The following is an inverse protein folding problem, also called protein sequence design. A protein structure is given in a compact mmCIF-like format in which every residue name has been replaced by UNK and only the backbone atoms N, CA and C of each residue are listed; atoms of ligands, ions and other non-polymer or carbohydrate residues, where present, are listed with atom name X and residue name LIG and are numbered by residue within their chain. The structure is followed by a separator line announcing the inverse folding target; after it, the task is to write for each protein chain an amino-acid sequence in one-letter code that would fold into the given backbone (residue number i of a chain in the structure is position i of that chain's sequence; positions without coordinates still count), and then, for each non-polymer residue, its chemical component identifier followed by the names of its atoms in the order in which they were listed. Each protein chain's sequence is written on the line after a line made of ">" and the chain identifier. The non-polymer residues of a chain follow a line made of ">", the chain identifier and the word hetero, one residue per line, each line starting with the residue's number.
data_IF_090431919130
#
_entry.id   IF_090431919130
#
_cell.length_a   1.000
_cell.length_b   1.000
_cell.length_c   1.000
_cell.angle_alpha   90.00
_cell.angle_beta   90.00
_cell.angle_gamma   90.00
#
_symmetry.space_group_name_H-M   'P 1'
#
loop_
_entity.id
_entity.type
_entity.pdbx_description
1 polymer ?
#
# COMPACT_ATOMS: atom_id res chain seq x y z
N UNK A 1 -67.91 0.99 31.18
CA UNK A 1 -67.47 0.09 32.62
C UNK A 1 -65.77 0.85 32.79
N UNK A 2 -66.08 1.32 34.08
CA UNK A 2 -64.92 1.38 35.09
C UNK A 2 -64.33 0.25 35.72
N UNK A 3 -62.87 0.09 35.37
CA UNK A 3 -62.25 0.23 36.91
C UNK A 3 -61.12 -0.17 36.48
N UNK A 4 -60.80 1.06 37.93
CA UNK A 4 -59.22 1.76 38.56
C UNK A 4 -58.88 0.55 39.23
N UNK A 5 -57.46 0.50 38.82
CA UNK A 5 -56.47 0.11 40.01
C UNK A 5 -55.17 1.04 40.34
N UNK A 6 -54.84 1.84 41.49
CA UNK A 6 -54.10 2.63 42.20
C UNK A 6 -52.38 1.67 42.46
N UNK A 7 -51.48 2.25 42.75
CA UNK A 7 -50.71 1.86 43.18
C UNK A 7 -50.66 1.76 44.84
N UNK A 8 -49.46 1.40 45.51
CA UNK A 8 -48.90 1.58 46.85
C UNK A 8 -48.02 0.63 47.26
N UNK A 9 -47.16 0.81 48.05
CA UNK A 9 -46.02 1.32 48.56
C UNK A 9 -44.94 0.80 48.52
N UNK A 10 -43.61 1.76 48.69
CA UNK A 10 -42.49 1.45 49.24
C UNK A 10 -42.33 0.67 50.88
N UNK A 11 -41.20 0.22 51.11
CA UNK A 11 -40.62 0.40 52.64
C UNK A 11 -39.74 -1.06 52.73
N UNK A 12 -38.55 -1.55 52.82
CA UNK A 12 -37.50 -1.42 54.19
C UNK A 12 -36.32 -2.01 54.20
N UNK A 13 -35.56 -0.80 54.39
CA UNK A 13 -34.45 -0.93 54.49
C UNK A 13 -34.14 -2.14 55.91
N UNK A 14 -32.84 -2.99 55.35
CA UNK A 14 -32.05 -4.18 56.59
C UNK A 14 -30.77 -4.13 55.93
N UNK A 15 -29.87 -3.37 56.64
CA UNK A 15 -28.72 -4.29 56.69
C UNK A 15 -27.98 -5.60 57.21
N UNK A 16 -27.75 -6.29 56.27
CA UNK A 16 -27.14 -7.80 56.61
C UNK A 16 -25.73 -7.52 56.42
N UNK A 17 -24.69 -7.88 57.90
CA UNK A 17 -23.36 -7.66 57.71
C UNK A 17 -23.58 -9.05 57.46
N UNK A 18 -22.65 -9.41 56.33
CA UNK A 18 -22.01 -10.78 55.95
C UNK A 18 -20.60 -10.67 56.29
N UNK A 19 -20.39 -11.81 57.10
CA UNK A 19 -18.85 -12.09 57.16
C UNK A 19 -18.08 -12.77 56.48
N UNK A 20 -17.26 -12.24 56.45
CA UNK A 20 -15.89 -12.35 55.40
C UNK A 20 -15.83 -14.23 55.42
N UNK A 21 -15.77 -14.80 54.71
CA UNK A 21 -15.12 -16.37 54.60
C UNK A 21 -14.50 -16.52 53.06
N UNK A 22 -13.15 -16.50 53.63
CA UNK A 22 -12.10 -16.87 52.41
C UNK A 22 -12.75 -17.83 51.23
N UNK A 23 -13.12 -17.82 50.16
CA UNK A 23 -13.16 -18.79 49.35
C UNK A 23 -12.28 -18.37 48.12
N UNK A 24 -11.01 -19.40 47.74
CA UNK A 24 -10.34 -19.97 47.09
C UNK A 24 -11.11 -19.38 45.72
N UNK A 25 -10.48 -18.25 45.50
CA UNK A 25 -10.88 -18.17 43.56
C UNK A 25 -10.35 -19.21 42.87
N UNK A 26 -10.33 -20.20 42.09
CA UNK A 26 -10.06 -21.09 41.50
C UNK A 26 -10.12 -20.12 39.91
N UNK A 27 -9.08 -19.45 39.41
CA UNK A 27 -9.02 -18.74 38.38
C UNK A 27 -8.86 -20.45 36.94
N UNK A 28 -9.66 -20.40 36.64
CA UNK A 28 -10.36 -21.06 35.70
C UNK A 28 -9.90 -19.75 34.32
N UNK A 29 -8.38 -20.35 33.81
CA UNK A 29 -7.61 -19.94 33.00
C UNK A 29 -8.21 -21.05 31.45
N UNK A 30 -9.44 -19.79 30.99
CA UNK A 30 -9.50 -20.94 29.80
C UNK A 30 -8.29 -20.13 28.90
N UNK A 31 -7.46 -21.24 28.60
CA UNK A 31 -6.41 -21.08 27.95
C UNK A 31 -7.73 -21.49 26.73
N UNK A 32 -8.00 -20.48 25.68
CA UNK A 32 -8.25 -21.10 24.28
C UNK A 32 -6.83 -21.40 23.64
N UNK A 33 -6.88 -22.65 23.54
CA UNK A 33 -6.09 -23.49 22.82
C UNK A 33 -6.58 -22.87 21.53
N UNK A 34 -5.90 -22.23 20.92
CA UNK A 34 -5.97 -21.91 19.35
C UNK A 34 -5.69 -23.04 18.63
N UNK A 35 -6.58 -23.98 17.89
CA UNK A 35 -6.06 -24.70 17.66
C UNK A 35 -5.49 -24.52 16.42
N UNK A 36 -4.18 -25.07 16.56
CA UNK A 36 -3.14 -24.98 15.72
C UNK A 36 -3.39 -26.00 14.87
N UNK A 37 -3.95 -25.60 13.72
CA UNK A 37 -4.32 -26.44 12.37
C UNK A 37 -2.71 -27.24 12.38
N UNK A 38 -2.90 -28.46 13.25
CA UNK A 38 -1.67 -28.98 13.28
C UNK A 38 -0.98 -29.60 11.59
N UNK A 39 0.37 -29.84 11.41
CA UNK A 39 0.87 -29.55 9.69
C UNK A 39 0.50 -31.16 9.61
N UNK A 40 -0.71 -31.84 10.62
CA UNK A 40 -0.47 -33.41 10.83
C UNK A 40 0.58 -34.12 11.39
N UNK A 41 0.39 -35.58 10.91
CA UNK A 41 1.73 -36.45 11.37
C UNK A 41 2.98 -36.05 11.27
N UNK A 42 3.80 -35.31 11.75
CA UNK A 42 5.19 -34.80 11.17
C UNK A 42 5.68 -36.75 10.58
N UNK A 43 6.15 -36.29 9.13
CA UNK A 43 7.01 -36.97 8.09
C UNK A 43 8.36 -37.97 9.13
N UNK A 44 8.42 -39.28 8.79
CA UNK A 44 9.10 -40.36 9.34
C UNK A 44 8.72 -40.65 10.83
N UNK A 45 7.34 -40.15 11.45
CA UNK A 45 6.75 -40.96 12.57
C UNK A 45 6.19 -41.99 11.65
N UNK A 46 6.78 -43.39 12.83
CA UNK A 46 5.86 -44.35 12.49
C UNK A 46 4.71 -44.49 13.25
N UNK A 47 3.81 -44.81 12.30
CA UNK A 47 2.06 -45.22 12.84
C UNK A 47 2.07 -46.79 13.46
N UNK A 48 1.90 -47.23 14.80
CA UNK A 48 1.53 -48.64 15.08
C UNK A 48 -0.10 -48.83 15.20
N UNK A 49 -0.02 -49.53 14.89
CA UNK A 49 -1.56 -50.52 15.50
C UNK A 49 -1.67 -51.88 15.50
N UNK A 50 -2.49 -52.23 16.43
CA UNK A 50 -3.06 -53.64 16.98
C UNK A 50 -4.68 -53.93 17.00
N UNK A 51 -4.97 -55.11 16.36
CA UNK A 51 -6.61 -55.31 17.11
C UNK A 51 -6.21 -56.59 17.75
N UNK A 52 -7.04 -56.54 18.67
CA UNK A 52 -7.46 -57.68 19.62
C UNK A 52 -8.80 -58.42 19.36
N UNK A 53 -8.46 -59.79 19.44
CA UNK A 53 -9.97 -60.79 19.17
C UNK A 53 -10.18 -60.88 20.65
N UNK A 54 -11.26 -60.49 21.29
CA UNK A 54 -11.94 -61.43 22.55
C UNK A 54 -12.92 -62.64 21.89
N UNK A 55 -12.80 -63.30 22.61
CA UNK A 55 -13.43 -64.92 21.88
C UNK A 55 -13.82 -65.70 23.19
N UNK A 56 -15.24 -66.56 22.87
CA UNK A 56 -15.24 -68.00 23.50
C UNK A 56 -15.44 -69.33 22.78
N UNK A 57 -15.36 -69.91 23.58
CA UNK A 57 -16.10 -71.45 23.37
C UNK A 57 -16.65 -72.27 24.30
N UNK A 58 -18.15 -72.53 23.60
CA UNK A 58 -18.86 -72.73 24.60
C UNK A 58 -19.10 -72.09 26.01
N UNK A 59 -19.72 -70.95 25.72
CA UNK A 59 -19.28 -69.56 26.87
C UNK A 59 -18.41 -69.57 27.67
N UNK A 60 -17.36 -70.29 27.57
CA UNK A 60 -15.76 -69.94 28.70
C UNK A 60 -15.06 -68.91 27.88
N UNK A 61 -14.94 -67.65 28.66
CA UNK A 61 -14.18 -66.72 28.27
C UNK A 61 -12.67 -67.09 27.87
N UNK A 62 -12.05 -67.00 26.24
CA UNK A 62 -10.59 -67.39 25.92
C UNK A 62 -9.54 -66.02 26.28
N UNK A 63 -8.44 -66.54 26.52
CA UNK A 63 -7.58 -65.12 26.18
C UNK A 63 -7.71 -64.58 24.77
N UNK A 64 -7.81 -63.61 25.41
CA UNK A 64 -7.44 -62.45 23.70
C UNK A 64 -6.51 -62.53 22.96
N UNK A 65 -6.58 -62.56 21.78
CA UNK A 65 -5.75 -62.94 20.70
C UNK A 65 -5.39 -61.48 20.23
N UNK A 66 -4.11 -61.02 20.45
CA UNK A 66 -3.47 -59.65 19.42
C UNK A 66 -3.30 -59.95 18.32
N UNK A 67 -3.00 -59.09 17.09
CA UNK A 67 -3.42 -59.62 15.49
C UNK A 67 -1.42 -59.46 15.71
N UNK A 68 -0.94 -59.90 14.58
CA UNK A 68 0.14 -60.23 13.39
C UNK A 68 -0.17 -59.74 12.43
N UNK A 69 1.23 -58.97 11.47
CA UNK A 69 0.93 -58.97 10.23
C UNK A 69 1.18 -60.37 9.21
N UNK A 70 1.76 -61.22 10.05
CA UNK A 70 2.18 -62.79 9.65
C UNK A 70 0.83 -63.39 10.01
N UNK A 71 -0.15 -62.79 10.62
CA UNK A 71 -1.22 -64.09 11.35
C UNK A 71 -0.52 -64.22 12.97
N UNK A 72 -1.64 -64.23 14.00
CA UNK A 72 -1.52 -64.71 15.25
C UNK A 72 -2.40 -65.87 15.78
N UNK A 73 -2.06 -67.01 16.58
CA UNK A 73 -2.76 -67.83 17.20
C UNK A 73 -3.13 -67.62 18.57
N UNK A 74 -2.07 -66.85 19.49
CA UNK A 74 -1.89 -67.22 20.76
C UNK A 74 -1.00 -65.74 21.22
N UNK A 75 -1.88 -65.46 22.65
CA UNK A 75 -0.86 -63.77 22.86
C UNK A 75 -1.05 -62.84 22.43
N UNK A 76 0.09 -61.63 22.54
CA UNK A 76 -0.38 -60.37 22.45
C UNK A 76 -0.24 -59.87 21.25
N UNK A 77 0.26 -60.39 20.34
CA UNK A 77 0.70 -60.30 19.02
C UNK A 77 2.02 -59.02 18.45
N UNK A 78 1.79 -59.00 17.22
CA UNK A 78 2.83 -57.78 16.83
C UNK A 78 2.27 -56.97 16.25
N UNK A 79 2.25 -55.72 15.82
CA UNK A 79 1.73 -54.15 15.63
C UNK A 79 2.47 -54.32 14.33
N UNK A 80 1.25 -53.95 13.37
CA UNK A 80 1.13 -53.26 12.11
C UNK A 80 1.74 -52.09 12.13
N UNK A 81 2.81 -51.61 11.15
CA UNK A 81 3.41 -50.47 11.25
C UNK A 81 3.73 -50.07 9.69
N UNK A 82 3.50 -48.74 10.00
CA UNK A 82 4.14 -47.82 8.44
C UNK A 82 4.86 -46.24 9.00
N UNK A 83 5.60 -45.78 7.65
CA UNK A 83 5.85 -44.60 8.29
C UNK A 83 5.32 -43.37 7.62
N UNK A 84 5.13 -42.22 8.02
CA UNK A 84 4.29 -41.10 7.45
C UNK A 84 5.59 -40.50 5.83
N UNK A 85 5.02 -40.23 5.11
CA UNK A 85 5.68 -39.66 3.74
C UNK A 85 5.95 -38.48 4.32
N UNK A 86 6.98 -38.09 3.44
CA UNK A 86 7.29 -36.06 3.76
C UNK A 86 6.23 -35.65 2.65
N UNK A 87 5.17 -34.60 2.98
CA UNK A 87 4.41 -33.97 2.00
C UNK A 87 4.95 -33.04 2.06
N UNK A 88 5.72 -32.54 0.65
CA UNK A 88 6.04 -31.00 -0.32
C UNK A 88 5.03 -30.16 -0.13
N UNK A 89 4.36 -29.38 -0.08
CA UNK A 89 3.71 -28.29 -0.15
C UNK A 89 4.06 -27.22 0.46
N UNK A 90 3.44 -25.94 -0.23
CA UNK A 90 3.80 -24.10 0.06
C UNK A 90 2.88 -23.71 -0.49
N UNK A 91 2.62 -22.10 -0.06
CA UNK A 91 1.89 -21.16 -0.60
C UNK A 91 3.31 -20.12 -0.59
N UNK A 92 2.79 -19.09 -1.28
CA UNK A 92 3.61 -18.22 -1.66
C UNK A 92 2.57 -16.74 -2.20
N UNK A 93 2.21 -15.91 -1.25
CA UNK A 93 1.07 -15.23 -1.22
C UNK A 93 2.22 -13.25 -1.40
N UNK A 94 1.47 -12.16 -2.15
CA UNK A 94 2.07 -11.29 -1.91
C UNK A 94 0.95 -10.50 -0.56
N UNK A 95 1.71 -9.96 0.09
CA UNK A 95 0.93 -9.01 1.65
C UNK A 95 0.12 -7.60 0.88
N UNK A 96 0.69 -7.07 -0.24
CA UNK A 96 0.25 -5.92 -0.65
C UNK A 96 -1.19 -5.85 -1.69
N UNK A 97 -2.28 -5.26 -1.35
CA UNK A 97 -3.72 -5.48 -1.94
C UNK A 97 -3.91 -4.51 -2.74
N UNK A 98 -2.58 -4.00 -3.10
CA UNK A 98 -2.60 -3.16 -4.60
C UNK A 98 -1.45 -2.64 -5.00
N UNK A 99 -1.00 -2.11 -6.17
CA UNK A 99 0.21 -1.86 -6.67
C UNK A 99 0.86 -1.21 -5.77
N UNK A 100 2.16 -1.29 -4.91
CA UNK A 100 3.01 -0.26 -4.37
C UNK A 100 3.15 1.00 -4.91
N UNK A 101 3.19 2.20 -4.43
CA UNK A 101 2.92 3.54 -5.47
C UNK A 101 4.77 4.16 -5.42
N UNK A 102 5.26 4.35 -6.63
CA UNK A 102 6.36 4.39 -6.66
C UNK A 102 6.58 5.69 -7.56
N UNK A 103 7.88 6.39 -7.32
CA UNK A 103 8.02 7.77 -8.29
C UNK A 103 8.70 7.20 -9.03
N UNK A 104 8.46 8.16 -10.40
CA UNK A 104 10.08 8.16 -11.16
C UNK A 104 11.46 8.27 -10.81
N UNK A 105 12.47 7.72 -11.07
CA UNK A 105 13.91 7.69 -10.46
C UNK A 105 14.01 7.12 -9.00
N UNK A 106 12.99 6.69 -8.19
CA UNK A 106 12.90 6.19 -7.32
C UNK A 106 13.88 5.09 -7.57
N UNK A 107 14.61 4.99 -6.23
CA UNK A 107 15.64 3.47 -5.95
C UNK A 107 15.15 3.10 -4.88
N UNK A 108 15.49 1.48 -4.67
CA UNK A 108 15.50 0.25 -3.94
C UNK A 108 13.69 0.42 -3.42
N UNK A 109 12.87 0.43 -4.41
CA UNK A 109 11.72 -0.04 -3.98
C UNK A 109 11.39 -1.67 -4.00
N UNK A 110 10.51 -1.54 -2.83
CA UNK A 110 10.25 -2.81 -2.04
C UNK A 110 8.60 -3.24 -2.64
N UNK A 111 8.36 -4.82 -2.48
CA UNK A 111 7.28 -5.22 -2.68
C UNK A 111 7.42 -6.54 -1.39
N UNK A 112 6.45 -6.49 -0.60
CA UNK A 112 6.51 -7.25 0.35
C UNK A 112 5.41 -8.75 -0.15
N UNK A 113 6.42 -10.19 0.31
CA UNK A 113 6.02 -11.34 0.26
C UNK A 113 5.47 -12.15 1.51
N UNK A 114 4.74 -13.46 1.73
CA UNK A 114 5.10 -14.85 2.63
C UNK A 114 5.22 -15.67 1.52
N UNK A 115 5.92 -16.49 2.26
CA UNK A 115 6.16 -17.79 1.73
C UNK A 115 5.62 -19.09 3.08
N UNK A 116 4.65 -19.73 3.38
CA UNK A 116 4.23 -20.64 4.09
C UNK A 116 4.03 -22.29 3.75
N UNK A 117 5.22 -22.95 4.34
CA UNK A 117 5.12 -24.31 4.48
C UNK A 117 3.75 -24.77 5.16
N UNK A 118 3.29 -25.29 4.01
CA UNK A 118 2.09 -26.21 4.33
C UNK A 118 2.09 -27.65 4.32
N UNK A 119 3.82 -28.23 4.07
CA UNK A 119 3.54 -29.56 3.92
C UNK A 119 3.94 -30.16 5.37
N UNK A 120 4.61 -30.64 5.83
CA UNK A 120 4.79 -31.98 7.09
C UNK A 120 5.94 -31.91 7.64
N UNK A 121 7.37 -31.53 6.92
CA UNK A 121 8.66 -31.20 7.40
C UNK A 121 8.81 -29.95 7.70
N UNK A 122 10.15 -29.97 8.19
CA UNK A 122 11.01 -28.66 8.14
C UNK A 122 11.65 -28.58 6.52
N UNK A 123 11.38 -27.27 5.87
CA UNK A 123 11.79 -27.44 4.34
C UNK A 123 12.31 -25.87 4.43
N UNK A 124 13.79 -25.98 3.48
CA UNK A 124 14.19 -24.53 3.22
C UNK A 124 13.66 -24.17 1.40
N UNK A 125 13.75 -23.00 0.98
CA UNK A 125 13.10 -22.37 -0.01
C UNK A 125 14.03 -21.56 -0.66
N UNK A 126 14.97 -21.91 -1.85
CA UNK A 126 15.39 -20.76 -2.62
C UNK A 126 14.05 -19.76 -3.29
N UNK A 127 15.00 -18.86 -3.68
CA UNK A 127 14.02 -17.35 -4.07
C UNK A 127 14.10 -16.95 -4.87
N UNK A 128 13.51 -16.58 -6.18
CA UNK A 128 13.59 -16.19 -7.10
C UNK A 128 12.87 -14.94 -7.41
N UNK A 129 12.81 -13.33 -8.18
CA UNK A 129 12.60 -12.65 -8.58
C UNK A 129 12.33 -12.14 -9.74
N UNK A 130 11.38 -11.79 -10.18
CA UNK A 130 11.64 -11.60 -12.06
C UNK A 130 10.44 -10.47 -12.18
N UNK A 131 11.07 -9.43 -13.50
CA UNK A 131 10.17 -8.84 -13.51
C UNK A 131 9.37 -9.56 -14.91
N UNK A 132 7.85 -9.07 -14.86
CA UNK A 132 6.84 -10.20 -15.94
C UNK A 132 7.20 -9.63 -17.13
N UNK A 133 6.66 -10.16 -18.26
CA UNK A 133 6.33 -9.95 -19.38
C UNK A 133 5.35 -8.79 -19.98
N UNK A 134 5.87 -7.77 -20.72
CA UNK A 134 4.85 -6.53 -21.00
C UNK A 134 3.50 -7.48 -21.77
N UNK A 135 2.39 -6.59 -21.15
CA UNK A 135 1.30 -6.85 -21.46
C UNK A 135 0.60 -7.50 -20.07
N UNK A 136 1.48 -8.80 -19.15
CA UNK A 136 1.10 -8.81 -18.01
C UNK A 136 0.00 -8.41 -17.17
N UNK A 137 -0.97 -9.08 -16.79
CA UNK A 137 -2.06 -8.14 -15.50
C UNK A 137 -1.89 -8.49 -13.81
N UNK A 138 -1.61 -7.32 -13.31
CA UNK A 138 -1.59 -7.70 -12.12
C UNK A 138 -2.29 -6.68 -11.42
N UNK A 139 -3.13 -6.64 -10.09
CA UNK A 139 -4.26 -5.26 -9.96
C UNK A 139 -4.96 -4.77 -10.83
N UNK A 140 -5.68 -5.55 -11.93
CA UNK A 140 -6.05 -5.03 -13.12
C UNK A 140 -5.39 -4.20 -13.89
N UNK A 141 -4.23 -4.06 -14.12
CA UNK A 141 -3.13 -2.69 -14.59
C UNK A 141 -2.45 -3.94 -15.27
N UNK A 142 -2.13 -3.59 -17.06
CA UNK A 142 -1.39 -4.51 -17.48
C UNK A 142 0.41 -4.37 -16.99
N UNK A 143 1.20 -4.91 -17.50
CA UNK A 143 2.70 -4.30 -17.38
C UNK A 143 2.92 -3.64 -18.64
N UNK A 144 3.60 -2.58 -18.37
CA UNK A 144 4.48 -1.57 -19.51
C UNK A 144 5.52 -1.14 -19.00
N UNK A 145 5.97 -1.71 -18.23
CA UNK A 145 7.99 -1.52 -18.12
C UNK A 145 8.34 -2.43 -17.05
N UNK A 146 9.76 -2.17 -17.19
CA UNK A 146 10.57 -3.50 -16.06
C UNK A 146 11.41 -2.29 -15.36
N UNK A 147 11.37 -3.10 -14.08
CA UNK A 147 12.08 -1.89 -12.77
C UNK A 147 14.07 -2.83 -12.95
N UNK A 148 14.55 -1.73 -12.76
CA UNK A 148 15.92 -2.43 -12.20
C UNK A 148 15.94 -3.59 -11.73
N UNK A 149 17.10 -4.33 -11.90
CA UNK A 149 17.39 -5.92 -11.37
C UNK A 149 16.73 -6.42 -10.04
N UNK A 150 15.96 -7.15 -9.57
CA UNK A 150 15.32 -7.50 -8.53
C UNK A 150 16.64 -8.51 -7.42
N UNK A 151 16.64 -8.28 -6.27
CA UNK A 151 16.79 -9.17 -5.78
C UNK A 151 15.98 -9.43 -4.36
N UNK A 152 15.89 -10.86 -3.73
CA UNK A 152 15.31 -11.20 -3.06
C UNK A 152 15.92 -11.38 -1.47
N UNK A 153 15.25 -10.36 -0.48
CA UNK A 153 15.20 -10.87 0.68
C UNK A 153 14.42 -11.23 1.90
N UNK A 154 15.20 -12.32 2.95
CA UNK A 154 14.36 -12.68 3.86
C UNK A 154 14.24 -11.42 5.35
N UNK A 155 13.09 -11.55 5.64
CA UNK A 155 12.88 -10.80 6.79
C UNK A 155 13.49 -11.41 7.88
N UNK A 156 14.53 -10.32 9.03
CA UNK A 156 14.80 -11.27 9.99
C UNK A 156 14.49 -11.01 11.22
N UNK A 157 13.44 -10.14 11.56
CA UNK A 157 12.57 -10.13 12.76
C UNK A 157 12.83 -9.16 13.43
N UNK A 158 13.98 -8.82 13.18
CA UNK A 158 14.55 -7.38 14.50
C UNK A 158 13.81 -6.13 14.17
N UNK A 159 13.28 -5.67 13.08
CA UNK A 159 12.25 -4.80 12.92
C UNK A 159 11.50 -4.99 11.62
N UNK A 160 10.05 -4.53 11.99
CA UNK A 160 9.34 -5.35 10.30
C UNK A 160 9.23 -3.99 9.49
N UNK A 161 8.96 -4.86 8.13
CA UNK A 161 9.75 -4.11 7.01
C UNK A 161 11.18 -4.34 6.77
N UNK A 162 11.65 -4.03 5.21
CA UNK A 162 13.05 -4.04 4.71
C UNK A 162 13.52 -3.34 5.29
N UNK A 163 15.18 -3.69 5.76
CA UNK A 163 16.24 -3.46 6.61
C UNK A 163 17.46 -3.98 5.70
N UNK A 164 18.23 -3.09 4.69
CA UNK A 164 19.13 -3.31 4.23
C UNK A 164 20.13 -4.00 4.56
N UNK A 165 20.67 -3.33 6.28
CA UNK A 165 21.48 -3.70 7.30
C UNK A 165 21.25 -5.14 7.87
N UNK A 166 19.87 -5.60 7.96
CA UNK A 166 19.62 -6.68 8.67
C UNK A 166 18.98 -7.99 7.88
N UNK A 167 17.92 -7.58 6.81
CA UNK A 167 17.46 -8.87 6.21
C UNK A 167 18.56 -9.14 5.07
N UNK A 168 19.36 -9.84 5.24
CA UNK A 168 20.74 -10.28 4.16
C UNK A 168 20.36 -11.49 3.82
N UNK A 169 19.63 -12.30 4.64
CA UNK A 169 19.25 -14.13 3.66
C UNK A 169 18.37 -13.55 2.32
N UNK A 170 19.16 -14.60 1.85
CA UNK A 170 18.41 -14.34 0.06
C UNK A 170 17.57 -15.88 0.19
N UNK A 171 17.50 -16.40 1.13
CA UNK A 171 17.20 -17.44 0.91
C UNK A 171 16.10 -17.79 2.68
N UNK A 172 14.80 -18.67 2.59
CA UNK A 172 14.24 -19.07 3.78
C UNK A 172 14.80 -20.39 4.14
N UNK A 173 15.60 -20.15 5.27
CA UNK A 173 16.11 -21.15 6.13
C UNK A 173 14.82 -21.94 7.04
N UNK A 174 14.99 -23.26 7.30
CA UNK A 174 14.52 -24.29 8.40
C UNK A 174 12.90 -23.77 9.16
N UNK A 175 12.21 -23.59 7.66
CA UNK A 175 10.80 -22.75 8.02
C UNK A 175 10.49 -24.37 8.15
N UNK A 176 10.08 -24.26 9.23
CA UNK A 176 8.82 -25.13 10.20
C UNK A 176 7.37 -25.63 9.54
N UNK A 177 7.00 -26.68 9.98
CA UNK A 177 5.61 -26.83 9.39
C UNK A 177 4.71 -26.16 9.76
N UNK A 178 3.86 -25.42 8.87
CA UNK A 178 2.72 -24.49 9.63
C UNK A 178 3.20 -23.08 9.61
N UNK A 179 4.84 -23.09 9.29
CA UNK A 179 5.53 -21.78 9.99
C UNK A 179 5.34 -20.60 8.00
N UNK A 180 4.93 -19.18 8.62
CA UNK A 180 5.48 -18.32 7.61
C UNK A 180 6.01 -17.46 7.48
N UNK A 181 6.85 -17.40 6.84
CA UNK A 181 8.19 -16.41 6.92
C UNK A 181 7.68 -14.67 5.82
N UNK A 182 8.02 -13.72 6.37
CA UNK A 182 8.10 -12.44 5.84
C UNK A 182 9.42 -12.60 4.09
N UNK A 183 9.16 -12.12 3.22
CA UNK A 183 10.09 -12.27 1.77
C UNK A 183 10.08 -10.77 1.31
N UNK A 184 10.85 -9.90 1.07
CA UNK A 184 11.18 -8.45 0.08
C UNK A 184 11.43 -9.06 -1.17
N UNK A 185 10.92 -8.63 -1.90
CA UNK A 185 11.59 -8.15 -3.58
C UNK A 185 12.24 -7.06 -3.38
N UNK A 186 13.40 -7.00 -4.02
CA UNK A 186 13.74 -5.20 -3.81
C UNK A 186 14.33 -4.97 -5.08
N UNK A 187 13.71 -3.93 -5.41
CA UNK A 187 14.23 -3.50 -7.24
C UNK A 187 14.78 -2.67 -7.07
N UNK A 188 16.07 -2.47 -7.88
CA UNK A 188 16.75 -1.31 -8.08
C UNK A 188 16.54 0.06 -8.43
N UNK A 189 15.92 0.18 -9.43
CA UNK A 189 14.96 1.62 -9.58
C UNK A 189 14.01 1.27 -10.61
N UNK A 190 13.12 2.74 -10.45
CA UNK A 190 12.24 2.59 -11.29
C UNK A 190 12.43 3.94 -12.41
N UNK A 191 12.85 3.66 -13.48
CA UNK A 191 12.94 4.59 -14.62
C UNK A 191 12.62 5.81 -14.36
N UNK A 192 13.72 6.88 -14.44
CA UNK A 192 13.00 8.28 -14.27
C UNK A 192 11.88 9.04 -15.34
N UNK A 193 11.86 8.02 -16.63
CA UNK A 193 11.32 8.37 -17.81
C UNK A 193 9.75 8.28 -17.60
N UNK A 194 9.19 7.48 -16.62
CA UNK A 194 8.12 6.79 -16.55
C UNK A 194 7.49 7.64 -16.34
N UNK A 195 5.56 7.75 -16.40
CA UNK A 195 4.75 8.75 -16.09
C UNK A 195 3.78 8.43 -15.31
N UNK A 196 2.77 8.83 -15.09
CA UNK A 196 1.54 8.84 -14.08
C UNK A 196 0.94 7.41 -14.25
N UNK A 197 1.04 6.46 -13.27
CA UNK A 197 -0.07 5.59 -14.19
C UNK A 197 0.62 4.35 -14.85
N UNK A 198 1.74 4.27 -15.11
CA UNK A 198 2.64 2.82 -15.68
C UNK A 198 2.94 2.33 -14.51
N UNK A 199 3.05 1.04 -14.99
CA UNK A 199 2.93 -0.44 -13.89
C UNK A 199 4.02 -1.17 -14.34
N UNK A 200 4.77 -1.73 -13.80
CA UNK A 200 6.05 -2.79 -13.56
C UNK A 200 5.04 -3.99 -12.64
N UNK A 201 4.95 -5.31 -13.54
CA UNK A 201 4.83 -6.02 -12.81
C UNK A 201 5.73 -6.98 -12.25
N UNK A 202 5.67 -7.61 -11.16
CA UNK A 202 6.75 -8.55 -10.66
C UNK A 202 6.51 -9.87 -10.04
N UNK A 203 7.40 -10.97 -9.77
CA UNK A 203 6.64 -12.34 -9.23
C UNK A 203 8.00 -12.31 -8.44
N UNK A 204 7.33 -13.29 -7.30
CA UNK A 204 8.62 -14.18 -5.90
C UNK A 204 7.96 -14.96 -6.40
N UNK A 205 8.98 -16.42 -7.00
CA UNK A 205 8.99 -17.81 -6.89
C UNK A 205 10.04 -18.15 -6.17
N UNK A 206 9.12 -19.10 -4.90
CA UNK A 206 9.94 -20.00 -4.28
C UNK A 206 9.88 -21.28 -4.33
N UNK A 207 11.25 -22.22 -4.52
CA UNK A 207 11.75 -23.11 -5.13
C UNK A 207 11.52 -23.96 -3.56
N UNK A 208 10.69 -25.36 -2.93
CA UNK A 208 11.38 -25.86 -2.44
C UNK A 208 12.79 -26.67 -1.61
N UNK A 209 13.25 -26.70 -1.06
CA UNK A 209 14.72 -27.49 -0.87
C UNK A 209 14.88 -27.93 0.78
N UNK A 210 15.91 -29.05 0.85
CA UNK A 210 15.49 -30.26 1.96
C UNK A 210 16.16 -29.17 3.25
N UNK A 211 15.37 -29.52 4.30
CA UNK A 211 15.80 -28.47 5.69
C UNK A 211 16.63 -29.36 5.95
N UNK A 212 16.87 -28.99 7.49
CA UNK A 212 17.93 -29.86 8.60
C UNK A 212 19.13 -29.32 9.03
N UNK A 213 19.85 -27.94 7.85
CA UNK A 213 21.02 -27.52 8.76
C UNK A 213 20.66 -26.01 8.32
N UNK A 214 21.12 -25.37 9.26
CA UNK A 214 20.54 -24.05 9.65
C UNK A 214 21.83 -23.45 8.79
N UNK A 215 21.95 -22.38 7.86
CA UNK A 215 22.19 -21.12 7.55
C UNK A 215 23.06 -22.06 6.43
N UNK A 216 22.25 -22.86 5.41
CA UNK A 216 23.23 -23.10 4.44
C UNK A 216 21.66 -23.99 3.66
N UNK A 217 21.33 -23.21 2.33
CA UNK A 217 20.27 -23.92 1.55
C UNK A 217 20.96 -24.75 1.49
N UNK A 218 19.55 -26.23 1.25
CA UNK A 218 19.45 -27.58 1.44
C UNK A 218 18.94 -28.06 -0.51
N UNK A 219 19.43 -29.21 -0.98
CA UNK A 219 19.26 -29.43 -2.23
C UNK A 219 17.56 -29.62 -2.63
N UNK A 220 17.45 -29.14 -3.98
CA UNK A 220 16.16 -28.82 -4.47
C UNK A 220 15.88 -30.47 -4.22
N UNK A 221 14.27 -30.77 -3.73
CA UNK A 221 13.46 -31.50 -3.33
C UNK A 221 13.07 -32.57 -4.73
N UNK A 222 13.06 -33.79 -4.90
CA UNK A 222 12.56 -34.37 -5.70
C UNK A 222 11.60 -35.61 -5.26
N UNK A 223 10.71 -35.73 -6.04
CA UNK A 223 9.36 -36.41 -5.86
C UNK A 223 10.23 -37.86 -5.77
N UNK A 224 9.34 -38.97 -5.28
CA UNK A 224 9.53 -40.44 -5.15
C UNK A 224 8.78 -40.74 -5.66
N UNK A 225 9.54 -41.45 -7.15
CA UNK A 225 8.67 -42.38 -8.24
C UNK A 225 8.10 -43.36 -7.79
N UNK A 226 6.98 -44.13 -8.53
CA UNK A 226 6.58 -45.18 -8.10
C UNK A 226 5.72 -45.80 -7.00
N UNK A 227 5.78 -46.64 -6.42
CA UNK A 227 4.58 -47.19 -5.15
C UNK A 227 5.14 -46.60 -4.34
N UNK A 228 4.37 -46.90 -3.17
CA UNK A 228 4.43 -46.91 -1.91
C UNK A 228 5.85 -47.43 -1.34
N UNK A 229 7.08 -46.99 -0.86
CA UNK A 229 8.21 -47.72 0.11
C UNK A 229 7.82 -47.80 1.14
N UNK A 230 8.73 -49.01 1.49
CA UNK A 230 9.25 -48.83 3.50
C UNK A 230 9.84 -48.11 4.41
N UNK A 231 10.14 -47.04 3.28
CA UNK A 231 11.15 -45.80 4.09
C UNK A 231 9.69 -44.93 3.49
N UNK A 232 10.47 -43.25 3.76
CA UNK A 232 9.96 -41.97 3.94
C UNK A 232 9.78 -41.51 1.96
N UNK A 233 8.79 -41.55 1.78
CA UNK A 233 8.42 -40.91 0.21
C UNK A 233 8.28 -39.59 0.46
N UNK A 234 8.53 -39.11 -0.45
CA UNK A 234 8.57 -37.48 -0.72
C UNK A 234 7.56 -37.24 -1.64
N UNK A 235 6.53 -36.88 -1.32
CA UNK A 235 5.11 -36.38 -2.06
C UNK A 235 4.82 -34.71 -2.37
N UNK A 236 4.51 -34.52 -3.61
CA UNK A 236 4.50 -32.81 -3.81
C UNK A 236 2.73 -32.92 -3.55
N UNK A 237 2.60 -32.07 -3.14
CA UNK A 237 1.14 -31.49 -2.94
C UNK A 237 0.56 -30.80 -3.63
N UNK A 238 1.34 -29.38 -3.78
CA UNK A 238 1.43 -28.08 -4.57
C UNK A 238 0.27 -28.04 -5.27
N UNK A 239 -1.03 -26.79 -5.12
CA UNK A 239 -1.78 -26.77 -6.17
C UNK A 239 -1.28 -26.26 -7.78
N UNK A 240 -1.94 -26.50 -8.76
CA UNK A 240 -1.58 -26.05 -9.55
C UNK A 240 -1.56 -24.19 -10.31
N UNK A 241 -2.69 -23.49 -9.33
CA UNK A 241 -3.24 -22.49 -9.00
C UNK A 241 -3.46 -22.01 -7.70
N UNK A 242 -2.50 -20.97 -7.12
CA UNK A 242 -3.20 -20.67 -6.11
C UNK A 242 -4.18 -19.17 -6.58
N UNK A 243 -5.67 -19.14 -6.40
CA UNK A 243 -6.47 -17.74 -6.65
C UNK A 243 -6.15 -17.05 -5.89
N UNK A 244 -4.81 -16.12 -6.22
CA UNK A 244 -4.62 -14.98 -5.43
C UNK A 244 -5.74 -13.79 -6.06
N UNK A 245 -5.74 -12.51 -5.12
CA UNK A 245 -6.64 -11.57 -5.53
C UNK A 245 -6.12 -10.37 -6.83
N UNK A 246 -4.45 -11.12 -7.06
CA UNK A 246 -3.75 -10.84 -8.66
C UNK A 246 -3.79 -11.61 -9.61
N UNK A 247 -4.66 -12.50 -9.77
CA UNK A 247 -4.67 -13.18 -10.89
C UNK A 247 -3.82 -14.73 -11.06
N UNK A 248 -4.00 -15.41 -12.00
CA UNK A 248 -3.08 -16.51 -12.05
C UNK A 248 -1.58 -16.29 -12.48
N UNK A 249 -1.10 -16.99 -11.40
CA UNK A 249 0.04 -16.74 -11.57
C UNK A 249 0.72 -17.39 -12.97
N UNK A 250 1.28 -17.13 -13.71
CA UNK A 250 2.37 -17.86 -14.98
C UNK A 250 3.16 -18.42 -14.37
N UNK A 251 3.25 -19.90 -15.00
CA UNK A 251 4.67 -20.54 -14.44
C UNK A 251 4.05 -22.06 -13.45
N UNK A 252 3.30 -21.42 -12.39
CA UNK A 252 2.64 -22.37 -11.20
C UNK A 252 2.32 -23.57 -12.25
N UNK A 253 2.83 -24.77 -11.63
CA UNK A 253 2.40 -26.20 -12.07
C UNK A 253 1.92 -26.63 -10.87
N UNK A 254 1.54 -27.81 -11.03
CA UNK A 254 0.64 -28.67 -9.84
C UNK A 254 2.02 -29.57 -9.96
N UNK A 255 2.31 -29.78 -8.13
CA UNK A 255 3.29 -30.89 -7.92
C UNK A 255 4.81 -30.87 -8.18
N UNK A 256 5.08 -29.89 -8.37
CA UNK A 256 6.58 -29.08 -8.77
C UNK A 256 7.19 -28.78 -7.60
N UNK A 257 6.78 -28.63 -6.63
CA UNK A 257 7.45 -27.60 -5.45
C UNK A 257 7.60 -26.56 -5.32
N UNK A 258 7.42 -25.71 -7.04
CA UNK A 258 6.92 -24.26 -6.90
C UNK A 258 6.06 -23.78 -5.99
N UNK A 259 6.43 -22.22 -5.34
CA UNK A 259 4.79 -21.51 -5.11
C UNK A 259 5.79 -20.29 -5.72
N UNK A 260 4.74 -19.29 -6.87
CA UNK A 260 4.76 -18.03 -7.16
C UNK A 260 3.56 -17.35 -6.58
N UNK A 261 4.05 -16.06 -6.88
CA UNK A 261 2.79 -14.85 -6.69
C UNK A 261 3.23 -13.36 -7.06
N UNK A 262 2.59 -12.82 -7.53
CA UNK A 262 2.77 -11.72 -8.52
C UNK A 262 2.74 -10.41 -7.25
N UNK A 263 3.25 -9.22 -7.94
CA UNK A 263 2.86 -8.17 -7.25
C UNK A 263 3.27 -6.98 -8.26
N UNK A 264 3.10 -5.59 -8.25
CA UNK A 264 3.30 -4.44 -8.97
C UNK A 264 3.60 -3.35 -8.43
N UNK A 265 4.60 -2.90 -8.89
CA UNK A 265 5.02 -1.07 -8.90
C UNK A 265 3.71 -0.41 -9.66
N UNK A 266 3.45 0.75 -9.29
CA UNK A 266 2.05 1.76 -9.84
C UNK A 266 3.44 3.01 -9.68
N UNK A 267 3.61 3.61 -10.16
CA UNK A 267 4.02 5.04 -10.68
C UNK A 267 3.26 6.04 -10.18
N UNK A 268 3.20 7.01 -9.58
CA UNK A 268 2.57 8.12 -9.14
C UNK A 268 3.33 9.33 -9.37
N UNK A 269 3.14 10.10 -10.22
CA UNK A 269 4.03 11.47 -10.68
C UNK A 269 2.63 12.79 -10.22
N UNK A 270 3.76 13.39 -10.10
CA UNK A 270 3.12 14.99 -10.57
C UNK A 270 2.68 15.41 -11.99
N UNK A 271 1.24 15.54 -12.54
CA UNK A 271 1.48 15.80 -13.83
C UNK A 271 1.04 17.84 -14.01
N UNK A 272 1.68 18.97 -13.87
CA UNK A 272 1.70 19.95 -14.15
C UNK A 272 1.74 20.27 -15.26
N UNK A 273 0.34 21.43 -15.33
CA UNK A 273 0.28 22.35 -16.47
C UNK A 273 0.18 23.86 -15.95
N UNK A 274 1.08 24.81 -16.61
CA UNK A 274 0.71 26.10 -16.48
C UNK A 274 -0.11 26.85 -17.62
N UNK A 275 -0.82 27.75 -17.49
CA UNK A 275 -1.42 27.99 -18.23
C UNK A 275 -1.29 29.74 -17.84
N UNK A 276 -1.62 30.74 -18.76
CA UNK A 276 -1.34 31.65 -18.66
C UNK A 276 -2.58 32.79 -19.92
N UNK A 277 -3.36 33.49 -18.80
CA UNK A 277 -4.61 34.51 -19.45
C UNK A 277 -4.20 36.06 -19.29
N UNK A 278 -5.01 36.60 -20.07
CA UNK A 278 -5.43 37.90 -19.89
C UNK A 278 -6.51 38.56 -20.05
N UNK A 279 -6.65 39.58 -18.78
CA UNK A 279 -8.17 40.12 -19.02
C UNK A 279 -8.23 41.58 -18.74
N UNK A 280 -9.16 42.04 -19.56
CA UNK A 280 -8.87 43.36 -19.59
C UNK A 280 -9.81 44.01 -18.96
N UNK A 281 -9.37 45.27 -17.62
CA UNK A 281 -9.97 45.60 -16.40
C UNK A 281 -10.83 46.89 -16.63
N UNK A 282 -9.80 47.97 -17.65
CA UNK A 282 -10.18 49.13 -17.85
C UNK A 282 -9.55 49.68 -19.02
N UNK A 283 -10.43 50.78 -19.77
CA UNK A 283 -9.40 51.60 -20.70
C UNK A 283 -9.59 53.41 -20.35
N UNK A 284 -9.08 54.02 -20.78
CA UNK A 284 -9.18 55.06 -20.47
C UNK A 284 -10.40 56.13 -21.00
N UNK A 285 -11.09 55.30 -22.04
CA UNK A 285 -12.59 56.11 -22.49
C UNK A 285 -13.81 55.35 -22.53
N UNK A 286 -13.68 54.08 -22.08
CA UNK A 286 -14.58 53.14 -21.48
C UNK A 286 -14.89 52.81 -20.35
N UNK A 287 -13.88 53.32 -19.88
CA UNK A 287 -14.02 52.59 -18.03
C UNK A 287 -13.67 51.14 -18.03
N UNK A 288 -14.68 50.53 -17.26
CA UNK A 288 -14.82 48.74 -16.63
C UNK A 288 -15.78 48.78 -17.93
N UNK A 289 -16.58 49.47 -18.77
CA UNK A 289 -17.36 49.16 -20.11
C UNK A 289 -17.17 48.89 -21.00
N UNK A 290 -16.73 47.56 -22.21
CA UNK A 290 -16.20 47.23 -22.99
C UNK A 290 -14.99 47.96 -23.04
N UNK A 291 -14.55 47.68 -21.88
CA UNK A 291 -12.74 47.77 -22.07
C UNK A 291 -12.47 47.25 -23.06
N UNK A 292 -11.02 48.02 -23.95
CA UNK A 292 -10.30 47.81 -25.05
C UNK A 292 -8.76 47.72 -24.74
N UNK A 293 -8.11 47.12 -25.31
CA UNK A 293 -6.83 47.27 -25.16
C UNK A 293 -5.92 48.13 -25.75
N UNK A 294 -5.72 49.18 -25.30
CA UNK A 294 -5.49 50.44 -25.60
C UNK A 294 -4.27 51.25 -24.89
N UNK A 295 -3.41 52.24 -25.35
CA UNK A 295 -2.67 52.70 -24.41
C UNK A 295 -3.31 53.33 -23.49
N UNK A 296 -2.63 53.31 -21.96
CA UNK A 296 -3.27 53.75 -20.18
C UNK A 296 -4.19 52.31 -20.54
N UNK A 297 -4.86 51.55 -20.98
CA UNK A 297 -5.98 50.43 -20.40
C UNK A 297 -4.81 49.45 -19.46
N UNK A 298 -5.76 49.15 -18.52
CA UNK A 298 -5.48 47.90 -17.17
C UNK A 298 -5.81 46.43 -17.75
N UNK A 299 -4.45 45.58 -17.43
CA UNK A 299 -5.30 44.44 -17.91
C UNK A 299 -5.22 43.28 -16.75
N UNK A 300 -5.18 42.48 -16.61
CA UNK A 300 -5.01 42.00 -15.14
C UNK A 300 -4.30 40.33 -16.08
N UNK A 301 -3.47 40.02 -15.27
CA UNK A 301 -2.77 38.55 -15.95
C UNK A 301 -3.26 37.51 -14.94
N UNK A 302 -3.43 36.22 -15.23
CA UNK A 302 -3.56 35.19 -14.60
C UNK A 302 -2.54 33.99 -15.04
N UNK A 303 -2.00 33.60 -14.03
CA UNK A 303 -1.09 32.61 -14.32
C UNK A 303 -1.63 31.02 -13.26
N UNK A 304 -1.76 30.34 -14.14
CA UNK A 304 -2.72 29.11 -13.20
C UNK A 304 -1.66 27.59 -13.30
N UNK A 305 -1.12 27.32 -12.62
CA UNK A 305 -0.41 25.58 -12.12
C UNK A 305 -1.67 25.10 -11.92
N UNK A 306 -2.04 24.00 -12.32
CA UNK A 306 -2.44 23.07 -12.20
C UNK A 306 -2.18 21.52 -12.19
N UNK A 307 -1.97 20.67 -11.11
CA UNK A 307 -1.34 19.22 -11.10
C UNK A 307 -2.58 17.58 -10.92
N UNK A 308 -2.74 17.74 -12.08
CA UNK A 308 -3.78 16.75 -12.83
C UNK A 308 -2.85 15.25 -12.62
N UNK A 309 -1.88 15.21 -11.80
CA UNK A 309 -1.40 13.64 -11.70
C UNK A 309 -1.84 13.15 -10.06
N UNK A 310 -1.77 12.46 -9.61
CA UNK A 310 -1.76 11.07 -8.72
C UNK A 310 -0.76 11.42 -7.49
N UNK A 311 0.42 12.40 -7.56
CA UNK A 311 1.42 12.76 -6.79
C UNK A 311 1.04 14.53 -6.19
N UNK A 312 1.62 14.81 -4.90
CA UNK A 312 1.79 16.18 -4.97
C UNK A 312 3.26 16.90 -5.51
N UNK A 313 3.27 18.33 -6.18
CA UNK A 313 4.30 18.80 -6.82
C UNK A 313 4.70 19.86 -5.59
N UNK A 314 5.88 20.13 -5.19
CA UNK A 314 6.76 20.87 -4.68
C UNK A 314 7.24 22.15 -5.67
N UNK A 315 6.28 23.21 -5.41
CA UNK A 315 6.35 24.37 -6.47
C UNK A 315 7.86 25.31 -5.68
N UNK A 316 8.44 25.49 -6.88
CA UNK A 316 9.76 26.77 -6.30
C UNK A 316 9.20 27.95 -6.54
N UNK A 317 9.55 28.44 -8.30
CA UNK A 317 9.38 29.55 -8.41
C UNK A 317 8.35 29.97 -9.63
N UNK A 318 7.30 30.70 -10.17
CA UNK A 318 7.38 30.99 -11.75
C UNK A 318 7.73 32.40 -11.85
N UNK A 319 8.48 32.53 -12.82
CA UNK A 319 8.82 34.10 -13.51
C UNK A 319 8.10 34.32 -15.15
N UNK A 320 7.74 35.87 -14.71
CA UNK A 320 7.10 36.51 -15.63
C UNK A 320 8.08 37.08 -16.18
N UNK A 321 8.52 37.90 -17.51
CA UNK A 321 8.38 38.66 -18.24
C UNK A 321 7.77 39.39 -19.02
N UNK A 322 7.60 40.91 -18.26
CA UNK A 322 6.67 42.08 -19.00
C UNK A 322 7.12 42.01 -20.78
N UNK A 323 6.34 42.18 -21.28
CA UNK A 323 6.64 42.98 -22.89
C UNK A 323 7.24 44.54 -22.29
N UNK A 324 7.82 45.17 -22.67
CA UNK A 324 8.16 46.42 -23.09
C UNK A 324 7.59 47.70 -23.31
N UNK A 325 6.38 46.98 -23.47
CA UNK A 325 5.26 47.98 -23.70
C UNK A 325 3.91 47.81 -22.74
N UNK A 326 4.39 46.91 -21.70
CA UNK A 326 3.55 46.98 -20.45
C UNK A 326 4.78 47.53 -19.35
N UNK A 327 3.76 48.08 -18.44
CA UNK A 327 4.18 48.41 -17.17
C UNK A 327 3.71 47.67 -15.68
N UNK A 328 4.03 47.58 -15.29
CA UNK A 328 3.35 46.54 -14.03
C UNK A 328 2.51 48.12 -13.21
N UNK A 329 1.31 46.84 -12.80
CA UNK A 329 0.48 47.99 -12.07
C UNK A 329 0.79 47.41 -10.53
N UNK A 330 1.67 48.18 -9.09
CA UNK A 330 1.55 47.71 -8.13
C UNK A 330 0.23 47.60 -7.12
N UNK A 331 -1.00 47.92 -7.94
CA UNK A 331 -2.13 47.73 -7.60
C UNK A 331 -3.15 46.97 -7.93
N UNK A 332 -3.11 45.64 -7.10
CA UNK A 332 -4.38 44.32 -7.77
C UNK A 332 -5.76 45.52 -7.06
N UNK A 333 -6.16 45.21 -8.20
CA UNK A 333 -7.67 45.44 -7.83
C UNK A 333 -8.90 44.25 -7.27
N UNK A 334 -9.55 44.34 -6.13
CA UNK A 334 -10.20 43.04 -5.85
C UNK A 334 -11.96 43.40 -5.82
N UNK A 335 -12.62 44.92 -6.35
CA UNK A 335 -13.66 45.09 -6.32
C UNK A 335 -14.35 45.85 -7.51
N UNK A 336 -14.90 46.31 -7.87
CA UNK A 336 -15.79 46.98 -8.74
C UNK A 336 -15.37 48.56 -9.25
N UNK A 337 -14.48 48.53 -9.95
CA UNK A 337 -13.72 49.34 -10.82
C UNK A 337 -14.24 50.72 -11.15
N UNK A 338 -14.36 51.86 -10.33
CA UNK A 338 -15.17 53.19 -10.81
C UNK A 338 -14.95 53.37 -12.23
N UNK A 339 -16.42 53.79 -12.93
CA UNK A 339 -16.47 53.34 -14.18
C UNK A 339 -16.09 54.35 -15.17
N UNK A 340 -14.97 55.88 -14.38
CA UNK A 340 -14.43 56.47 -15.33
C UNK A 340 -13.16 57.19 -14.83
N UNK A 341 -12.20 56.05 -14.50
CA UNK A 341 -10.86 56.20 -14.17
C UNK A 341 -9.65 55.33 -14.24
N UNK A 342 -9.44 54.64 -15.40
CA UNK A 342 -8.18 54.01 -15.47
C UNK A 342 -7.68 54.23 -15.41
N UNK A 343 -6.97 55.01 -14.08
CA UNK A 343 -5.06 55.72 -14.35
C UNK A 343 -4.26 55.01 -13.33
N UNK A 344 -3.05 54.45 -14.27
CA UNK A 344 -1.78 53.78 -13.78
C UNK A 344 -1.66 54.44 -12.10
N UNK A 345 -1.71 53.81 -11.23
CA UNK A 345 -1.27 53.88 -9.48
C UNK A 345 -2.02 54.64 -8.85
N UNK A 346 -3.72 54.97 -9.82
CA UNK A 346 -5.20 55.42 -9.06
C UNK A 346 -5.23 55.10 -7.83
N UNK A 347 -5.18 55.60 -6.60
CA UNK A 347 -5.52 55.18 -5.48
C UNK A 347 -6.93 55.02 -5.21
N UNK A 348 -7.83 55.44 -6.41
CA UNK A 348 -9.22 54.82 -6.37
C UNK A 348 -9.28 53.29 -6.75
N UNK A 349 -8.79 53.13 -7.45
CA UNK A 349 -8.25 51.40 -7.68
C UNK A 349 -7.37 50.24 -6.57
N UNK A 350 -7.18 51.29 -5.68
CA UNK A 350 -6.66 50.79 -4.59
C UNK A 350 -7.48 49.16 -3.93
N UNK A 351 -6.93 47.92 -4.29
CA UNK A 351 -7.81 46.46 -3.49
C UNK A 351 -6.35 46.01 -3.15
N UNK A 352 -5.30 45.88 -3.13
CA UNK A 352 -4.37 45.67 -2.39
C UNK A 352 -3.07 46.26 -2.57
N UNK A 353 -2.03 46.23 -1.34
CA UNK A 353 -0.93 46.88 -1.41
C UNK A 353 0.74 46.38 -2.17
N UNK A 354 0.65 45.23 -2.93
CA UNK A 354 1.28 44.58 -3.31
C UNK A 354 0.85 44.18 -4.33
N UNK A 355 -0.13 44.48 -5.14
CA UNK A 355 0.08 44.34 -7.07
C UNK A 355 -0.60 42.89 -7.31
N UNK A 356 -0.19 42.18 -6.38
CA UNK A 356 -0.01 40.66 -6.63
C UNK A 356 -1.45 39.82 -5.89
N UNK A 357 -1.70 38.47 -6.48
CA UNK A 357 -3.03 37.69 -5.37
C UNK A 357 -2.47 36.75 -6.05
N UNK A 358 -3.33 35.52 -5.42
CA UNK A 358 -2.92 34.06 -5.87
C UNK A 358 -4.58 33.61 -4.92
N UNK A 359 -4.61 32.66 -5.30
CA UNK A 359 -5.90 31.42 -5.53
C UNK A 359 -5.55 29.89 -5.69
N UNK A 360 -5.82 29.28 -4.55
CA UNK A 360 -5.94 27.82 -4.76
C UNK A 360 -7.41 27.21 -4.67
N UNK A 361 -7.39 25.75 -5.33
CA UNK A 361 -8.59 25.26 -5.33
C UNK A 361 -8.57 24.00 -5.76
N UNK A 362 -9.48 22.96 -5.59
CA UNK A 362 -9.10 21.62 -5.93
C UNK A 362 -10.10 21.45 -6.95
N UNK A 363 -9.49 20.37 -7.81
CA UNK A 363 -10.41 20.41 -9.50
C UNK A 363 -9.65 20.59 -10.60
N UNK A 364 -10.22 19.21 -11.69
CA UNK A 364 -9.41 18.75 -13.14
C UNK A 364 -8.92 20.73 -13.53
N UNK A 365 -9.52 20.89 -13.35
CA UNK A 365 -9.53 22.67 -14.33
C UNK A 365 -9.03 23.91 -13.62
N UNK A 366 -9.03 24.95 -14.55
CA UNK A 366 -8.85 25.97 -13.61
C UNK A 366 -10.26 26.24 -13.22
N UNK A 367 -10.18 26.54 -12.14
CA UNK A 367 -11.62 26.74 -11.29
C UNK A 367 -11.59 28.55 -12.04
N UNK A 368 -13.15 28.93 -12.42
CA UNK A 368 -13.15 30.10 -12.19
C UNK A 368 -13.09 30.72 -10.99
N UNK A 369 -12.16 31.35 -10.61
CA UNK A 369 -12.49 31.79 -9.12
C UNK A 369 -12.96 33.56 -9.43
N UNK A 370 -14.30 33.34 -9.08
CA UNK A 370 -14.41 34.75 -8.51
C UNK A 370 -13.88 36.02 -8.44
N UNK A 371 -13.75 36.77 -9.42
CA UNK A 371 -13.16 38.12 -9.09
C UNK A 371 -13.55 38.47 -7.76
N UNK A 372 -12.76 38.67 -6.42
CA UNK A 372 -13.22 38.81 -5.14
C UNK A 372 -12.88 38.35 -4.10
N UNK A 373 -12.00 37.23 -4.49
CA UNK A 373 -11.00 37.22 -2.96
C UNK A 373 -9.92 38.19 -3.02
N UNK A 374 -9.99 38.64 -1.53
CA UNK A 374 -8.84 39.06 -1.11
C UNK A 374 -7.73 38.73 -1.13
N UNK A 375 -6.95 38.79 -2.31
CA UNK A 375 -5.75 38.34 -2.44
C UNK A 375 -4.33 39.17 -1.80
N UNK A 376 -4.55 39.40 -0.66
CA UNK A 376 -3.53 39.73 0.11
C UNK A 376 -2.17 39.13 -0.06
N UNK A 377 -1.87 39.08 -1.40
CA UNK A 377 -0.34 38.32 -1.37
C UNK A 377 0.75 39.70 -0.49
N UNK A 378 1.09 39.53 1.11
CA UNK A 378 1.94 40.38 1.15
C UNK A 378 3.36 40.28 0.44
N UNK A 379 3.78 41.31 0.09
CA UNK A 379 5.25 41.68 -0.30
C UNK A 379 6.22 40.06 -0.32
N UNK A 380 5.93 39.47 1.00
CA UNK A 380 6.67 38.39 0.87
C UNK A 380 6.13 37.13 -0.27
N UNK A 381 7.65 36.73 -0.98
CA UNK A 381 6.98 35.88 -1.98
C UNK A 381 6.99 36.32 -3.43
N UNK A 382 6.01 37.27 -3.43
CA UNK A 382 6.50 38.23 -5.11
C UNK A 382 7.38 39.24 -5.36
N UNK A 383 8.39 39.02 -6.36
CA UNK A 383 9.02 40.48 -6.76
C UNK A 383 8.69 40.83 -8.12
N UNK A 384 9.23 41.91 -8.41
CA UNK A 384 9.41 42.69 -9.48
C UNK A 384 11.01 43.51 -9.53
N UNK A 385 11.52 43.26 -10.60
CA UNK A 385 12.81 44.03 -11.35
C UNK A 385 12.93 44.66 -12.29
N UNK A 386 12.37 45.77 -12.70
CA UNK A 386 12.38 45.87 -14.06
C UNK A 386 10.97 45.68 -14.58
N UNK A 387 11.21 44.41 -15.61
CA UNK A 387 10.12 44.07 -16.48
C UNK A 387 10.14 42.70 -15.51
N UNK A 388 10.60 41.94 -14.96
CA UNK A 388 10.49 40.42 -14.31
C UNK A 388 9.91 40.87 -12.94
N UNK A 389 8.65 40.02 -13.21
CA UNK A 389 8.13 39.51 -12.43
C UNK A 389 8.63 38.03 -11.46
N UNK A 390 8.80 38.11 -10.56
CA UNK A 390 9.24 36.64 -10.01
C UNK A 390 8.33 35.87 -8.36
N UNK A 391 7.77 35.09 -8.82
CA UNK A 391 6.83 34.35 -7.70
C UNK A 391 7.34 33.19 -7.45
N UNK A 392 7.97 33.18 -5.66
CA UNK A 392 8.33 32.40 -5.16
C UNK A 392 7.25 31.48 -3.96
N UNK A 393 6.89 30.29 -4.44
CA UNK A 393 5.78 29.79 -3.94
C UNK A 393 5.99 29.54 -1.89
N UNK A 394 7.26 29.34 -1.78
CA UNK A 394 7.43 29.06 -0.39
C UNK A 394 7.11 29.83 0.71
N UNK A 395 7.29 31.36 0.11
CA UNK A 395 7.65 32.69 0.33
C UNK A 395 6.00 33.49 0.47
N UNK A 396 5.17 32.72 -0.12
CA UNK A 396 3.66 33.28 -0.42
C UNK A 396 3.06 33.26 0.56
N UNK A 397 2.79 34.41 1.77
CA UNK A 397 1.75 34.20 2.83
C UNK A 397 0.75 35.34 2.02
N UNK A 398 -0.20 34.63 2.38
CA UNK A 398 -1.72 35.01 2.36
C UNK A 398 -2.72 34.59 3.02
N UNK A 399 -3.73 35.27 3.36
CA UNK A 399 -4.82 35.14 4.40
C UNK A 399 -6.00 34.21 3.93
N UNK A 400 -5.64 33.70 3.03
CA UNK A 400 -6.32 33.15 2.29
C UNK A 400 -5.83 31.54 1.99
N UNK A 401 -4.46 31.50 1.61
CA UNK A 401 -4.25 30.50 1.40
C UNK A 401 -2.74 30.10 2.64
N UNK A 402 -2.92 29.53 3.31
CA UNK A 402 -1.85 28.56 4.32
C UNK A 402 -1.03 28.05 3.07
N UNK A 403 0.24 28.98 2.95
CA UNK A 403 0.87 28.19 2.31
C UNK A 403 1.84 27.03 3.44
N UNK A 404 1.42 25.65 2.85
CA UNK A 404 1.71 24.65 3.55
C UNK A 404 3.66 25.29 3.23
N UNK A 405 4.30 24.75 4.76
CA UNK A 405 5.37 24.96 4.90
C UNK A 405 6.60 24.74 4.05
N UNK A 406 5.97 23.88 2.89
CA UNK A 406 6.70 23.17 2.11
C UNK A 406 6.34 23.84 0.36
N UNK A 407 5.42 24.49 0.23
CA UNK A 407 4.80 25.07 -1.19
C UNK A 407 4.44 23.85 -1.89
N UNK A 408 3.48 22.78 -1.16
CA UNK A 408 3.40 21.64 -2.24
C UNK A 408 1.46 21.55 -2.66
N UNK A 409 1.75 21.43 -4.03
CA UNK A 409 0.58 21.42 -4.60
C UNK A 409 0.26 20.31 -4.80
N UNK A 410 -1.12 19.76 -4.02
CA UNK A 410 -1.53 18.58 -4.03
C UNK A 410 -2.25 18.18 -4.97
N UNK A 411 -2.33 16.87 -5.66
CA UNK A 411 -3.07 16.09 -6.52
C UNK A 411 -4.54 16.81 -6.93
N UNK A 412 -4.75 16.73 -8.04
CA UNK A 412 -5.94 17.20 -8.32
C UNK A 412 -6.17 18.55 -7.73
N UNK A 413 -5.17 19.57 -7.39
CA UNK A 413 -5.09 21.21 -7.23
C UNK A 413 -4.42 21.91 -7.79
N UNK A 414 -4.95 23.10 -8.05
CA UNK A 414 -4.60 23.48 -8.78
C UNK A 414 -3.90 25.34 -7.78
N UNK A 415 -3.29 26.33 -8.24
CA UNK A 415 -2.97 27.65 -7.67
C UNK A 415 -3.25 28.32 -8.90
N UNK A 416 -3.29 29.48 -9.01
CA UNK A 416 -3.45 30.51 -10.23
C UNK A 416 -2.82 32.18 -9.30
N UNK A 417 -2.00 32.68 -9.89
CA UNK A 417 -1.57 33.66 -9.41
C UNK A 417 -1.90 34.81 -10.43
N UNK A 418 -2.45 35.93 -9.85
CA UNK A 418 -2.73 37.24 -10.42
C UNK A 418 -1.24 38.55 -10.57
N UNK A 419 -1.63 39.07 -11.48
CA UNK A 419 -0.92 40.69 -11.62
C UNK A 419 -1.73 41.71 -12.15
N UNK A 420 -1.49 43.49 -11.86
CA UNK A 420 -1.98 43.64 -12.73
C UNK A 420 -0.40 44.57 -13.79
N UNK A 421 -1.32 44.97 -15.11
CA UNK A 421 -0.43 45.62 -16.03
C UNK A 421 -1.22 46.74 -16.77
N UNK A 422 -0.48 47.62 -17.36
CA UNK A 422 -0.63 48.99 -18.03
C UNK A 422 -0.39 48.91 -19.38
N UNK A 423 -0.90 48.70 -20.34
CA UNK A 423 -0.43 49.16 -21.53
C UNK A 423 0.01 50.42 -21.88
N UNK A 424 1.65 50.72 -22.07
CA UNK A 424 1.95 51.85 -22.30
C UNK A 424 1.96 52.54 -23.78
#
# INVERSE_FOLDING_TARGET
>A
MKWNYKPAPVCCKTSARIKLFGGLAIAFALSFSQSAWAAGTASGTTINNLATLNYSVGAVAQPAIGSSPTGNSVGAGTNTAFVVDNKVNLTVATVDVAAVSVVPGQTSVVATFTVTNTGNTVQDYSLAALNLASGTTVFSTNDNFDTGSCSTFVESGATAGYQAAQDTATFVDELAADATKTVYVVCASIPSTQVNGDQANISLTATTATGGTAAALGATVVQTAGANTAGVDIVFGDPSTVANANGTDPGQTARDAIGVARDAFKVVSANLSVTKTVTPICDPFNGNANQKNIPGAAVQYAITIANTGSASATLSTVADALAATLAFDPKLNSGALPATNCVPGNAANTLSASGFGAVTGAGAGPGVVAPGLAANATTAGAAIAGQNITITFNALATSAIVAPAAATLAAGSFITVYFNAFVQ
#
